data_IF_859288927846
#
_entry.id   IF_859288927846
#
_cell.length_a   1.000
_cell.length_b   1.000
_cell.length_c   1.000
_cell.angle_alpha   90.00
_cell.angle_beta   90.00
_cell.angle_gamma   90.00
#
_symmetry.space_group_name_H-M   'P 1'
#
loop_
_entity.id
_entity.type
_entity.pdbx_description
1 polymer ?
#
# COMPACT_ATOMS: atom_id res chain seq x y z
N UNK A 1 -18.60 -29.08 -15.47
CA UNK A 1 -18.05 -28.58 -14.38
C UNK A 1 -16.95 -27.48 -14.72
N UNK A 2 -15.88 -28.42 -14.93
CA UNK A 2 -14.84 -27.84 -15.23
C UNK A 2 -14.65 -26.74 -16.18
N UNK A 3 -15.43 -26.71 -17.67
CA UNK A 3 -15.44 -25.67 -18.81
C UNK A 3 -16.27 -24.36 -17.91
N UNK A 4 -17.34 -24.69 -17.38
CA UNK A 4 -17.66 -23.39 -16.42
C UNK A 4 -17.35 -22.19 -16.07
N UNK A 5 -15.98 -23.03 -14.78
CA UNK A 5 -15.43 -22.35 -14.32
C UNK A 5 -14.02 -22.57 -13.73
N UNK A 6 -13.11 -21.45 -13.77
CA UNK A 6 -12.07 -21.48 -13.83
C UNK A 6 -11.14 -21.73 -12.51
N UNK A 7 -11.06 -22.09 -11.57
CA UNK A 7 -11.27 -22.86 -10.36
C UNK A 7 -12.79 -22.94 -9.55
N UNK A 8 -12.02 -24.17 -8.41
CA UNK A 8 -13.31 -24.25 -7.29
C UNK A 8 -13.77 -22.95 -6.39
N UNK A 9 -12.95 -21.99 -6.41
CA UNK A 9 -14.02 -21.39 -5.50
C UNK A 9 -14.92 -20.24 -6.53
N UNK A 10 -14.42 -20.18 -7.96
CA UNK A 10 -15.79 -19.68 -8.35
C UNK A 10 -16.91 -20.38 -8.63
N UNK A 11 -16.81 -21.92 -8.71
CA UNK A 11 -17.30 -22.71 -8.26
C UNK A 11 -18.94 -21.98 -7.54
N UNK A 12 -18.98 -21.49 -5.85
CA UNK A 12 -20.16 -21.41 -5.45
C UNK A 12 -20.54 -19.65 -5.66
N UNK A 13 -19.72 -19.25 -6.52
CA UNK A 13 -20.05 -17.66 -6.88
C UNK A 13 -21.14 -18.32 -8.77
N UNK A 14 -20.81 -18.85 -9.16
CA UNK A 14 -21.49 -18.99 -10.32
C UNK A 14 -22.81 -20.02 -9.79
N UNK A 15 -22.83 -20.53 -8.61
CA UNK A 15 -23.93 -21.37 -8.28
C UNK A 15 -25.24 -19.90 -7.40
N UNK A 16 -24.26 -19.62 -7.05
CA UNK A 16 -25.20 -18.07 -6.19
C UNK A 16 -25.70 -17.20 -7.47
N UNK A 17 -25.10 -16.95 -8.35
CA UNK A 17 -25.80 -16.33 -9.72
C UNK A 17 -26.91 -17.00 -10.22
N UNK A 18 -26.73 -18.26 -10.41
CA UNK A 18 -27.77 -19.34 -11.20
C UNK A 18 -28.72 -19.21 -9.80
N UNK A 19 -28.98 -19.86 -8.52
CA UNK A 19 -29.71 -19.38 -7.89
C UNK A 19 -30.38 -17.83 -8.02
N UNK A 20 -29.66 -16.82 -8.08
CA UNK A 20 -30.85 -15.52 -8.21
C UNK A 20 -31.42 -15.37 -9.40
N UNK A 21 -31.06 -15.74 -10.62
CA UNK A 21 -31.86 -16.00 -12.10
C UNK A 21 -32.64 -16.92 -12.09
N UNK A 22 -32.96 -18.30 -10.93
CA UNK A 22 -33.42 -19.24 -11.21
C UNK A 22 -33.13 -19.91 -12.68
N UNK A 23 -31.91 -19.99 -12.97
CA UNK A 23 -31.89 -21.07 -13.79
C UNK A 23 -31.27 -22.46 -13.37
N UNK A 24 -31.54 -23.24 -13.66
CA UNK A 24 -31.33 -24.81 -14.16
C UNK A 24 -29.90 -25.00 -14.47
N UNK A 25 -28.85 -25.30 -13.51
CA UNK A 25 -28.04 -26.41 -14.05
C UNK A 25 -27.90 -27.75 -14.35
N UNK A 26 -27.59 -28.16 -15.25
CA UNK A 26 -26.92 -29.81 -15.31
C UNK A 26 -25.75 -30.16 -16.14
N UNK A 27 -24.90 -30.93 -15.01
CA UNK A 27 -23.80 -31.65 -15.59
C UNK A 27 -24.29 -33.07 -16.78
N UNK A 28 -23.66 -33.07 -18.01
CA UNK A 28 -23.81 -33.68 -18.33
C UNK A 28 -23.00 -35.05 -18.46
N UNK A 29 -21.45 -34.90 -18.08
CA UNK A 29 -20.34 -35.22 -17.98
C UNK A 29 -19.63 -35.56 -16.87
N UNK A 30 -19.08 -36.27 -16.24
CA UNK A 30 -18.00 -36.81 -15.49
C UNK A 30 -18.41 -36.97 -14.25
N UNK A 31 -18.03 -36.90 -12.56
CA UNK A 31 -18.01 -37.27 -11.57
C UNK A 31 -19.87 -36.97 -11.57
N UNK A 32 -20.37 -35.51 -11.77
CA UNK A 32 -21.31 -35.50 -11.41
C UNK A 32 -22.51 -35.43 -12.41
N UNK A 33 -22.20 -36.11 -13.49
CA UNK A 33 -23.23 -36.44 -14.45
C UNK A 33 -24.43 -36.83 -13.90
N UNK A 34 -25.85 -35.91 -14.97
CA UNK A 34 -27.06 -35.77 -14.53
C UNK A 34 -27.30 -35.27 -13.48
N UNK A 35 -26.43 -34.80 -12.92
CA UNK A 35 -27.15 -33.75 -11.45
C UNK A 35 -27.21 -32.87 -12.18
N UNK A 36 -28.30 -32.25 -11.27
CA UNK A 36 -28.92 -30.54 -11.11
C UNK A 36 -28.83 -29.86 -10.03
N UNK A 37 -27.41 -29.32 -10.46
CA UNK A 37 -26.99 -28.72 -8.85
C UNK A 37 -27.99 -27.33 -8.56
N UNK A 38 -29.14 -27.05 -9.03
CA UNK A 38 -30.07 -26.46 -9.12
C UNK A 38 -31.37 -26.84 -8.38
N UNK A 39 -31.49 -28.14 -8.11
CA UNK A 39 -32.45 -29.06 -7.61
C UNK A 39 -33.17 -28.19 -6.36
N UNK A 40 -34.69 -27.74 -6.17
CA UNK A 40 -35.54 -27.45 -5.24
C UNK A 40 -36.28 -28.33 -5.00
N UNK A 41 -36.35 -28.22 -3.62
CA UNK A 41 -37.50 -29.08 -3.13
C UNK A 41 -39.33 -28.01 -3.16
N UNK A 42 -39.52 -29.47 -3.75
CA UNK A 42 -41.13 -28.42 -4.50
C UNK A 42 -42.06 -28.14 -3.47
N UNK A 43 -41.99 -27.91 -1.97
CA UNK A 43 -42.48 -27.38 -1.00
C UNK A 43 -42.19 -26.26 0.06
N UNK A 44 -40.77 -26.58 -0.45
CA UNK A 44 -39.77 -25.30 0.83
C UNK A 44 -39.29 -24.01 0.05
N UNK A 45 -39.00 -24.27 -1.51
CA UNK A 45 -38.42 -23.35 -2.31
C UNK A 45 -36.80 -23.50 -1.98
N UNK A 46 -36.57 -24.43 -1.09
CA UNK A 46 -34.98 -24.53 -0.74
C UNK A 46 -34.18 -25.16 -1.63
N UNK A 47 -32.72 -25.02 -1.66
CA UNK A 47 -31.99 -26.12 -2.42
C UNK A 47 -32.40 -27.80 -1.70
N UNK A 48 -32.33 -28.88 -2.25
CA UNK A 48 -32.38 -30.06 -1.67
C UNK A 48 -31.42 -30.31 -1.43
N UNK A 49 -31.24 -30.68 0.73
CA UNK A 49 -29.89 -30.68 1.17
C UNK A 49 -28.75 -31.59 1.01
N UNK A 50 -29.15 -32.44 0.17
CA UNK A 50 -28.01 -33.33 -0.74
C UNK A 50 -26.96 -32.54 -1.64
N UNK A 51 -27.88 -31.62 -2.66
CA UNK A 51 -26.97 -30.96 -3.46
C UNK A 51 -26.52 -29.78 -2.56
N UNK A 52 -26.91 -29.45 -1.61
CA UNK A 52 -26.25 -28.42 -0.84
C UNK A 52 -25.32 -29.18 -0.04
N UNK A 53 -25.21 -29.96 0.34
CA UNK A 53 -24.54 -30.55 1.36
C UNK A 53 -23.39 -30.83 0.31
N UNK A 54 -23.31 -31.46 -1.13
CA UNK A 54 -22.07 -31.90 -1.84
C UNK A 54 -21.93 -30.49 -3.06
N UNK A 55 -22.35 -29.15 -2.85
CA UNK A 55 -21.48 -28.19 -2.96
C UNK A 55 -20.95 -27.81 -1.88
N UNK A 56 -21.45 -28.20 -0.89
CA UNK A 56 -20.41 -27.73 0.04
C UNK A 56 -19.17 -28.06 0.45
N UNK A 57 -19.35 -29.78 0.31
CA UNK A 57 -17.94 -30.66 0.26
C UNK A 57 -17.17 -30.33 -0.42
N UNK A 58 -17.42 -30.18 -2.28
CA UNK A 58 -16.67 -29.81 -3.04
C UNK A 58 -15.75 -28.44 -3.04
N UNK A 59 -16.46 -26.91 -2.00
CA UNK A 59 -16.13 -26.31 -2.33
C UNK A 59 -14.87 -26.48 -0.94
N UNK A 60 -15.06 -27.14 0.14
CA UNK A 60 -14.11 -27.53 1.28
C UNK A 60 -12.79 -28.51 0.97
N UNK A 61 -13.10 -29.32 -0.18
CA UNK A 61 -12.30 -29.84 -1.03
C UNK A 61 -11.16 -29.13 -1.75
N UNK A 62 -11.68 -28.21 -1.98
CA UNK A 62 -11.31 -27.51 -3.01
C UNK A 62 -10.58 -26.16 -2.59
N UNK A 63 -11.05 -26.14 -1.48
CA UNK A 63 -10.28 -25.12 -0.88
C UNK A 63 -9.33 -26.32 0.28
N UNK A 64 -8.96 -26.70 0.48
CA UNK A 64 -8.10 -28.06 1.21
C UNK A 64 -6.82 -28.54 -0.37
N UNK A 65 -7.72 -28.73 -0.91
CA UNK A 65 -6.42 -28.72 -2.20
C UNK A 65 -5.54 -27.63 -2.49
N UNK A 66 -6.12 -26.23 -2.63
CA UNK A 66 -5.45 -25.11 -2.62
C UNK A 66 -4.60 -24.71 -1.75
N UNK A 67 -4.80 -25.19 -0.41
CA UNK A 67 -4.13 -24.84 1.03
C UNK A 67 -3.10 -25.96 0.83
N UNK A 68 -3.02 -27.20 0.49
CA UNK A 68 -2.17 -28.53 0.25
C UNK A 68 -0.97 -28.22 -0.79
N UNK A 69 -1.48 -27.36 -2.40
CA UNK A 69 -0.84 -26.77 -3.06
C UNK A 69 0.10 -25.66 -2.33
N UNK A 70 -0.30 -24.65 -1.64
CA UNK A 70 0.47 -23.70 -1.52
C UNK A 70 1.29 -23.93 -0.24
N UNK A 71 1.24 -24.83 0.66
CA UNK A 71 2.01 -25.64 1.62
C UNK A 71 3.38 -26.30 0.78
N UNK A 72 2.92 -27.05 0.08
CA UNK A 72 3.89 -27.69 -1.00
C UNK A 72 4.95 -26.85 -1.41
N UNK A 73 4.03 -25.65 -2.12
CA UNK A 73 4.58 -24.66 -3.26
C UNK A 73 5.67 -23.67 -2.12
N UNK A 74 5.66 -23.53 -1.07
CA UNK A 74 6.00 -22.96 0.52
C UNK A 74 7.54 -23.68 0.83
N UNK A 75 7.07 -25.05 1.00
CA UNK A 75 8.34 -26.40 1.00
C UNK A 75 9.57 -26.24 0.09
N UNK A 76 9.01 -25.86 -0.93
CA UNK A 76 9.61 -26.29 -2.25
C UNK A 76 11.13 -24.81 -2.47
N UNK A 77 9.49 -23.64 -1.84
CA UNK A 77 10.25 -22.38 -1.80
C UNK A 77 11.65 -22.38 -0.91
N UNK A 78 10.97 -22.78 0.12
CA UNK A 78 12.24 -22.77 1.19
C UNK A 78 13.17 -24.31 1.12
N UNK A 79 13.22 -25.13 0.90
CA UNK A 79 14.08 -25.86 0.24
C UNK A 79 14.96 -25.09 -1.31
N UNK A 80 14.34 -24.13 -1.95
CA UNK A 80 15.16 -23.34 -2.40
C UNK A 80 15.96 -22.06 -1.98
N UNK A 81 15.73 -21.84 -1.04
CA UNK A 81 16.26 -20.98 -0.31
C UNK A 81 17.36 -21.30 -0.05
N UNK A 82 17.44 -22.75 1.10
CA UNK A 82 18.07 -22.93 1.65
C UNK A 82 19.70 -23.78 0.41
N UNK A 83 19.31 -23.90 -0.64
CA UNK A 83 20.33 -24.34 -1.75
C UNK A 83 20.52 -22.72 -2.26
N UNK A 84 20.71 -21.77 -1.88
CA UNK A 84 20.71 -20.44 -2.04
C UNK A 84 20.12 -19.98 -3.30
N UNK A 85 19.10 -20.23 -3.71
CA UNK A 85 18.50 -19.64 -4.95
C UNK A 85 17.78 -18.45 -4.44
N UNK A 86 17.90 -17.32 -5.12
CA UNK A 86 16.90 -16.19 -4.98
C UNK A 86 15.71 -15.80 -5.62
N UNK A 87 14.57 -15.89 -5.09
CA UNK A 87 13.18 -15.22 -5.85
C UNK A 87 13.17 -13.89 -6.32
N UNK A 88 12.29 -13.46 -6.64
CA UNK A 88 11.96 -12.34 -7.56
C UNK A 88 12.88 -12.03 -8.54
N UNK A 89 13.03 -10.84 -8.51
CA UNK A 89 13.58 -10.17 -10.52
C UNK A 89 14.90 -10.41 -10.19
N UNK A 90 15.66 -10.34 -11.16
CA UNK A 90 17.31 -10.94 -11.46
C UNK A 90 17.46 -8.93 -11.23
N UNK A 91 18.90 -9.20 -10.72
CA UNK A 91 19.32 -7.60 -10.75
C UNK A 91 19.56 -7.30 -12.17
N UNK A 92 19.06 -5.77 -12.43
CA UNK A 92 18.90 -5.33 -14.04
C UNK A 92 20.70 -5.33 -14.24
N UNK A 93 21.30 -5.23 -13.30
CA UNK A 93 23.26 -5.08 -13.15
C UNK A 93 23.81 -6.45 -12.74
N UNK A 94 24.63 -6.96 -13.44
CA UNK A 94 25.70 -8.30 -12.95
C UNK A 94 26.34 -7.75 -11.89
N UNK A 95 27.04 -8.31 -10.88
CA UNK A 95 27.73 -8.08 -9.90
C UNK A 95 28.95 -7.34 -10.67
N UNK A 96 29.97 -8.37 -11.40
CA UNK A 96 31.00 -7.61 -12.33
C UNK A 96 30.64 -6.15 -12.53
N UNK A 97 29.47 -5.68 -13.43
CA UNK A 97 28.84 -4.11 -14.03
C UNK A 97 28.83 -3.74 -12.27
N UNK A 98 28.53 -3.78 -11.25
CA UNK A 98 27.87 -3.07 -10.30
C UNK A 98 29.70 -2.33 -9.81
N UNK A 99 30.32 -4.00 -9.68
CA UNK A 99 31.63 -3.07 -9.12
C UNK A 99 32.67 -2.45 -9.72
N UNK A 100 32.55 -2.15 -11.40
CA UNK A 100 33.15 -1.38 -11.80
C UNK A 100 32.52 0.25 -11.85
N UNK A 101 31.10 0.04 -11.35
CA UNK A 101 30.55 0.95 -10.85
C UNK A 101 30.94 2.12 -9.86
N UNK A 102 30.89 0.78 -8.54
CA UNK A 102 31.57 1.37 -7.49
C UNK A 102 33.61 2.03 -7.66
N UNK A 103 34.22 1.29 -8.62
CA UNK A 103 34.89 2.02 -8.34
C UNK A 103 34.98 3.24 -9.09
N UNK A 104 34.77 3.34 -10.33
CA UNK A 104 34.51 4.74 -11.11
C UNK A 104 33.42 6.16 -10.28
N UNK A 105 32.91 5.39 -9.10
CA UNK A 105 32.19 6.26 -8.31
C UNK A 105 33.54 6.75 -7.19
N UNK A 106 34.42 6.02 -6.50
CA UNK A 106 35.20 6.05 -5.54
C UNK A 106 36.13 6.72 -6.90
N UNK A 107 36.35 6.80 -7.36
CA UNK A 107 37.10 7.53 -8.80
C UNK A 107 36.50 9.04 -8.88
N UNK A 108 35.91 9.42 -8.26
CA UNK A 108 34.86 10.66 -8.40
C UNK A 108 34.22 11.39 -9.38
N UNK A 109 33.61 9.85 -10.21
CA UNK A 109 32.74 9.96 -11.35
C UNK A 109 31.09 10.18 -10.78
N UNK A 110 30.44 11.74 -11.18
CA UNK A 110 28.93 12.08 -10.97
C UNK A 110 27.59 10.00 -11.15
N UNK A 111 26.88 10.08 -10.21
CA UNK A 111 25.68 9.15 -10.81
C UNK A 111 25.24 9.35 -12.32
N UNK A 112 24.97 10.94 -12.69
CA UNK A 112 24.59 11.16 -13.60
C UNK A 112 25.21 10.32 -14.70
N UNK A 113 26.92 11.05 -14.72
CA UNK A 113 27.71 10.17 -15.78
C UNK A 113 27.60 9.02 -15.99
N UNK A 114 27.90 8.22 -14.46
CA UNK A 114 27.72 6.76 -14.78
C UNK A 114 26.50 6.13 -15.36
N UNK A 115 25.10 6.82 -14.85
CA UNK A 115 24.17 6.36 -15.32
C UNK A 115 23.95 6.36 -17.23
N UNK A 116 24.34 7.54 -18.12
CA UNK A 116 24.11 7.72 -19.18
C UNK A 116 25.53 7.06 -19.81
N UNK A 117 26.81 6.85 -19.59
CA UNK A 117 26.96 6.13 -20.16
C UNK A 117 27.23 4.42 -20.25
N UNK A 118 26.39 4.02 -19.24
CA UNK A 118 26.09 2.69 -19.05
C UNK A 118 24.58 2.08 -19.22
N UNK A 119 23.94 3.27 -19.89
CA UNK A 119 22.24 3.36 -20.76
C UNK A 119 21.85 2.30 -19.34
N UNK A 120 21.69 3.11 -17.80
CA UNK A 120 20.93 2.96 -17.05
C UNK A 120 20.46 3.48 -16.31
N UNK A 121 18.98 3.65 -15.64
CA UNK A 121 18.57 4.78 -14.78
C UNK A 121 19.57 5.04 -13.21
N UNK A 122 19.28 6.38 -13.24
CA UNK A 122 20.07 7.09 -11.59
C UNK A 122 19.96 6.37 -10.76
N UNK A 123 18.40 5.75 -10.40
CA UNK A 123 18.00 4.60 -9.72
C UNK A 123 18.57 3.59 -9.17
N UNK A 124 18.85 3.14 -10.86
CA UNK A 124 19.92 1.65 -10.59
C UNK A 124 21.11 2.13 -9.79
N UNK A 125 22.07 2.82 -10.95
CA UNK A 125 23.04 3.98 -10.21
C UNK A 125 23.37 3.61 -8.55
N UNK A 126 22.27 4.66 -8.25
CA UNK A 126 22.14 4.95 -6.85
C UNK A 126 22.26 3.45 -5.99
N UNK A 127 21.23 2.38 -6.45
CA UNK A 127 21.00 0.97 -5.16
C UNK A 127 22.27 0.35 -5.34
N UNK A 128 23.13 0.39 -7.11
CA UNK A 128 24.91 -0.37 -6.91
C UNK A 128 25.98 0.48 -5.87
N UNK A 129 25.57 1.47 -5.54
CA UNK A 129 26.25 2.30 -5.05
C UNK A 129 25.91 2.64 -2.99
N UNK A 130 25.02 2.20 -3.00
CA UNK A 130 24.01 2.99 -1.61
C UNK A 130 24.78 2.55 -0.58
N UNK A 131 25.71 1.76 -0.25
CA UNK A 131 26.80 1.45 0.51
C UNK A 131 27.85 2.30 0.28
N UNK A 132 28.44 3.61 -0.48
CA UNK A 132 29.21 4.09 -0.39
C UNK A 132 28.71 5.59 -0.55
N UNK A 133 26.87 6.26 -0.59
CA UNK A 133 26.46 7.02 -0.50
C UNK A 133 26.69 7.44 1.11
N UNK A 134 27.80 9.35 1.17
CA UNK A 134 27.62 9.52 2.65
C UNK A 134 25.95 9.92 3.39
N UNK A 135 26.15 9.06 3.87
CA UNK A 135 24.41 8.84 4.86
C UNK A 135 25.03 10.97 5.06
N UNK A 136 23.90 10.94 4.34
CA UNK A 136 22.93 12.65 4.51
C UNK A 136 22.27 12.11 5.50
N UNK A 137 22.89 12.34 6.97
CA UNK A 137 22.21 12.50 8.14
C UNK A 137 21.67 14.44 8.29
N UNK A 138 20.65 14.73 7.86
CA UNK A 138 20.38 16.11 7.95
C UNK A 138 20.78 16.86 9.24
N UNK A 139 21.83 16.44 9.81
CA UNK A 139 22.23 16.95 10.94
C UNK A 139 23.55 17.73 10.61
N UNK A 140 24.04 18.35 9.07
CA UNK A 140 24.66 19.49 9.23
C UNK A 140 24.31 20.41 8.49
N UNK A 141 23.06 21.37 8.75
CA UNK A 141 23.16 23.20 8.17
C UNK A 141 22.27 23.67 9.16
N UNK A 142 22.56 23.78 10.76
CA UNK A 142 21.93 24.49 12.01
C UNK A 142 22.98 25.62 12.05
N UNK A 143 23.38 26.05 10.90
CA UNK A 143 23.27 27.96 10.67
C UNK A 143 23.19 28.15 9.44
N UNK A 144 21.81 28.63 10.38
CA UNK A 144 21.47 30.05 9.96
C UNK A 144 21.32 30.70 8.37
N UNK A 145 20.30 29.80 7.41
CA UNK A 145 19.80 30.22 6.62
C UNK A 145 18.44 30.98 6.91
N UNK A 146 17.71 32.21 6.81
CA UNK A 146 16.28 32.13 6.78
C UNK A 146 15.46 31.57 6.00
N UNK A 147 14.93 30.34 7.19
CA UNK A 147 14.04 29.34 6.28
C UNK A 147 12.42 30.04 5.38
N UNK A 148 13.07 30.09 4.31
CA UNK A 148 11.86 30.31 3.21
C UNK A 148 10.50 30.22 3.70
N UNK A 149 9.78 31.21 3.86
CA UNK A 149 8.36 30.42 3.70
C UNK A 149 7.93 29.13 2.75
N UNK A 150 7.02 28.78 3.11
CA UNK A 150 6.68 27.29 2.12
C UNK A 150 5.00 27.25 2.43
N UNK A 151 4.19 27.35 1.43
CA UNK A 151 2.87 27.23 1.05
C UNK A 151 2.84 25.52 1.56
N UNK A 152 1.82 25.08 2.46
CA UNK A 152 1.15 24.12 2.77
C UNK A 152 -0.17 23.93 2.58
N UNK A 153 -0.83 22.75 2.18
CA UNK A 153 -2.07 22.17 2.23
C UNK A 153 -2.12 21.16 3.52
N UNK A 154 -3.18 22.27 4.55
CA UNK A 154 -3.36 21.28 5.70
C UNK A 154 -4.89 20.64 5.53
N UNK A 155 -5.05 19.50 5.56
CA UNK A 155 -6.19 18.69 5.56
C UNK A 155 -7.35 19.35 6.96
N UNK A 156 -8.20 19.42 6.04
CA UNK A 156 -9.56 20.57 7.44
C UNK A 156 -9.66 19.66 8.72
N UNK A 157 -9.83 18.69 9.04
CA UNK A 157 -9.79 17.93 10.53
C UNK A 157 -8.33 18.44 11.10
N UNK A 158 -7.35 17.96 10.21
CA UNK A 158 -5.80 18.69 11.17
C UNK A 158 -6.04 19.89 11.82
N UNK A 159 -6.50 21.49 10.57
CA UNK A 159 -6.46 22.31 10.90
C UNK A 159 -7.61 22.89 12.25
N UNK A 160 -8.88 22.51 11.98
CA UNK A 160 -9.98 22.16 12.80
C UNK A 160 -9.58 21.56 14.39
N UNK A 161 -8.78 20.60 14.92
CA UNK A 161 -8.05 20.32 15.50
C UNK A 161 -6.58 21.42 16.02
N UNK A 162 -6.13 21.94 15.16
CA UNK A 162 -4.81 23.01 15.80
C UNK A 162 -5.76 24.11 16.37
N UNK A 163 -6.89 24.57 15.72
CA UNK A 163 -7.55 25.58 16.00
C UNK A 163 -8.11 25.35 17.36
N UNK A 164 -8.57 24.89 18.20
CA UNK A 164 -9.08 24.02 19.78
C UNK A 164 -7.60 23.92 20.71
N UNK A 165 -6.55 23.63 19.75
CA UNK A 165 -5.23 23.48 20.77
C UNK A 165 -4.47 25.35 21.50
N UNK A 166 -4.20 25.15 22.18
CA UNK A 166 -3.18 25.81 22.21
C UNK A 166 -2.12 26.30 22.27
N UNK A 167 -2.10 27.35 21.20
CA UNK A 167 -0.72 27.84 20.04
C UNK A 167 0.25 28.81 20.47
N UNK A 168 1.38 29.10 20.20
CA UNK A 168 2.04 29.80 20.03
C UNK A 168 1.93 31.41 19.33
N UNK A 169 2.12 32.37 19.08
CA UNK A 169 1.17 33.71 18.22
C UNK A 169 1.64 33.48 16.93
N UNK A 170 2.55 32.86 17.03
CA UNK A 170 3.45 32.57 15.26
C UNK A 170 2.59 31.50 14.87
N UNK A 171 2.46 30.72 15.17
CA UNK A 171 1.42 29.65 14.75
C UNK A 171 -0.26 30.00 14.72
N UNK A 172 -0.60 30.69 15.45
CA UNK A 172 -1.99 30.62 15.11
C UNK A 172 -1.91 31.98 14.24
N UNK A 173 -0.98 32.77 14.04
CA UNK A 173 -1.07 33.74 13.13
C UNK A 173 -1.08 32.96 11.69
N UNK A 174 -0.35 32.13 11.54
CA UNK A 174 -0.02 31.44 10.29
C UNK A 174 -1.35 30.58 10.02
N UNK A 175 -2.31 29.89 10.78
CA UNK A 175 -3.61 29.43 10.99
C UNK A 175 -4.67 30.17 10.08
N UNK A 176 -4.45 31.45 10.52
CA UNK A 176 -5.67 32.52 10.64
C UNK A 176 -5.30 33.51 9.52
N UNK A 177 -4.09 33.40 9.12
CA UNK A 177 -3.71 34.19 7.15
C UNK A 177 -4.05 32.96 6.30
N UNK A 178 -4.24 31.83 6.55
CA UNK A 178 -4.31 30.33 5.85
C UNK A 178 -5.54 29.97 4.89
N UNK A 179 -5.74 30.56 3.69
CA UNK A 179 -6.56 30.25 2.58
C UNK A 179 -7.56 29.16 2.57
N UNK A 180 -8.88 28.82 2.92
CA UNK A 180 -9.15 27.83 2.81
C UNK A 180 -9.75 27.41 1.66
N UNK A 181 -9.39 26.31 0.93
CA UNK A 181 -10.14 25.90 -0.61
C UNK A 181 -10.94 24.31 0.18
N UNK A 182 -12.58 24.26 -0.58
CA UNK A 182 -13.52 23.73 -0.49
C UNK A 182 -12.51 22.16 -1.14
N UNK A 183 -13.03 20.66 -1.06
CA UNK A 183 -12.57 19.56 -0.75
C UNK A 183 -13.89 18.76 -0.69
N UNK A 184 -14.71 18.62 -1.84
CA UNK A 184 -15.86 17.52 -1.56
C UNK A 184 -16.78 17.87 -0.13
N UNK A 185 -16.82 16.80 0.86
CA UNK A 185 -17.11 17.30 2.30
C UNK A 185 -16.56 18.01 3.18
N UNK A 186 -15.38 18.38 3.16
CA UNK A 186 -14.18 18.59 3.50
C UNK A 186 -13.57 19.98 3.41
N UNK A 187 -12.43 20.20 3.68
CA UNK A 187 -11.69 21.50 3.04
C UNK A 187 -10.23 20.96 3.08
N UNK A 188 -9.03 22.24 2.37
CA UNK A 188 -8.39 21.78 2.56
C UNK A 188 -7.62 23.71 3.12
N UNK A 189 -7.15 23.93 3.87
CA UNK A 189 -6.34 25.13 4.45
C UNK A 189 -4.91 25.31 4.01
N UNK A 190 -4.93 26.47 3.13
CA UNK A 190 -3.58 26.61 2.58
C UNK A 190 -2.51 27.57 3.47
N UNK A 191 -1.57 27.10 3.99
CA UNK A 191 -1.01 28.16 5.10
C UNK A 191 0.49 28.55 4.18
N UNK A 192 0.78 29.62 4.97
CA UNK A 192 2.34 29.84 4.82
C UNK A 192 2.92 30.04 5.51
N UNK A 193 4.15 29.05 5.97
CA UNK A 193 4.28 29.41 7.19
C UNK A 193 5.98 29.01 6.98
N UNK A 194 7.04 29.21 7.68
CA UNK A 194 8.08 28.90 7.87
C UNK A 194 8.31 27.78 8.30
N UNK A 195 9.04 26.41 7.26
CA UNK A 195 9.22 24.97 7.51
C UNK A 195 9.23 24.33 9.15
N UNK A 196 10.16 25.16 10.27
CA UNK A 196 9.73 25.26 11.69
C UNK A 196 8.58 24.97 12.31
N UNK A 197 7.62 26.03 11.81
CA UNK A 197 6.63 26.12 12.27
C UNK A 197 5.12 25.10 11.54
N UNK A 198 5.86 24.32 10.68
CA UNK A 198 5.00 23.68 9.76
C UNK A 198 5.11 22.23 10.66
N UNK A 199 6.07 21.48 10.81
CA UNK A 199 6.96 20.72 12.10
C UNK A 199 6.26 20.66 13.67
N UNK A 200 6.31 22.03 14.38
CA UNK A 200 5.85 22.28 15.54
C UNK A 200 4.14 21.76 15.66
N UNK A 201 3.50 22.51 14.56
CA UNK A 201 2.05 22.12 14.14
C UNK A 201 1.66 20.92 13.71
N UNK A 202 2.89 19.85 13.14
CA UNK A 202 2.59 18.49 13.14
C UNK A 202 2.67 17.83 14.38
N UNK A 203 3.85 18.37 15.10
CA UNK A 203 3.90 17.71 16.77
C UNK A 203 2.72 18.15 17.29
N UNK A 204 2.44 19.08 17.03
CA UNK A 204 1.08 19.47 18.19
C UNK A 204 -0.22 18.21 17.74
N UNK A 205 0.00 17.52 16.66
CA UNK A 205 -1.00 16.81 16.16
C UNK A 205 -1.25 15.47 16.29
N UNK A 206 -0.22 14.80 17.27
CA UNK A 206 0.22 13.75 17.96
C UNK A 206 -0.95 13.16 18.69
N UNK A 207 -1.64 13.91 19.31
CA UNK A 207 -3.04 13.12 19.80
C UNK A 207 -3.93 12.51 19.04
N UNK A 208 -3.90 13.01 17.90
CA UNK A 208 -5.07 12.73 16.48
C UNK A 208 -4.64 10.85 16.40
N UNK A 209 -3.49 10.48 16.70
CA UNK A 209 -3.01 9.37 16.43
C UNK A 209 -3.50 8.01 17.29
N UNK A 210 -3.98 8.46 18.33
CA UNK A 210 -4.60 8.32 19.65
C UNK A 210 -3.56 8.03 20.78
N UNK A 211 -4.18 8.07 22.15
CA UNK A 211 -3.22 8.13 22.99
C UNK A 211 -4.11 8.62 24.62
N UNK A 212 -3.58 8.01 25.46
CA UNK A 212 -4.15 8.11 26.94
C UNK A 212 -5.86 8.55 26.88
N UNK A 213 -6.77 7.53 26.74
CA UNK A 213 -7.98 7.84 27.25
C UNK A 213 -9.31 8.01 25.91
N UNK A 214 -8.61 8.20 24.74
CA UNK A 214 -9.39 8.81 23.64
C UNK A 214 -9.34 7.77 22.77
N UNK A 215 -10.57 7.35 21.76
CA UNK A 215 -10.48 6.50 20.77
C UNK A 215 -9.89 7.54 19.56
N UNK A 216 -8.99 6.86 19.12
CA UNK A 216 -8.45 7.31 17.55
C UNK A 216 -9.37 7.25 16.81
N UNK A 217 -10.01 8.51 16.22
CA UNK A 217 -10.78 8.29 14.51
C UNK A 217 -9.91 8.29 13.33
N UNK A 218 -10.33 6.87 12.81
CA UNK A 218 -9.48 6.79 11.32
C UNK A 218 -9.49 7.88 10.49
N UNK A 219 -10.23 8.71 10.31
CA UNK A 219 -10.68 10.40 9.51
C UNK A 219 -9.51 11.45 9.96
N UNK A 220 -9.00 11.38 11.50
CA UNK A 220 -7.87 12.10 12.05
C UNK A 220 -6.81 11.60 11.65
N UNK A 221 -6.25 10.46 12.00
CA UNK A 221 -5.13 9.63 12.03
C UNK A 221 -4.49 9.45 9.99
N UNK A 222 -5.98 9.88 8.93
CA UNK A 222 -5.55 9.73 7.58
C UNK A 222 -4.88 11.16 7.18
N UNK A 223 -6.06 12.26 8.25
CA UNK A 223 -5.61 13.96 7.92
C UNK A 223 -4.14 13.84 9.00
N UNK A 224 -3.45 13.79 9.78
CA UNK A 224 -2.61 13.86 10.24
C UNK A 224 -1.60 13.32 8.95
N UNK A 225 -1.63 11.87 8.90
CA UNK A 225 -0.86 11.36 7.65
C UNK A 225 -0.06 12.44 6.68
N UNK A 226 -1.79 12.67 5.88
CA UNK A 226 -1.44 13.68 4.86
C UNK A 226 -0.86 14.80 5.04
N UNK A 227 -0.80 15.19 5.94
CA UNK A 227 -0.32 16.80 6.39
C UNK A 227 1.52 16.27 6.41
N UNK A 228 1.67 15.22 7.38
CA UNK A 228 3.13 14.43 7.80
C UNK A 228 3.97 14.25 6.68
N UNK A 229 3.05 13.92 5.44
CA UNK A 229 3.81 13.37 4.01
C UNK A 229 3.88 14.92 3.17
N UNK A 230 2.71 15.77 3.38
CA UNK A 230 3.65 17.17 2.85
C UNK A 230 4.41 17.81 3.71
N UNK A 231 4.68 17.82 4.58
CA UNK A 231 5.89 18.70 5.30
C UNK A 231 7.12 17.69 4.69
N UNK A 232 7.29 16.54 4.92
CA UNK A 232 8.28 15.51 4.80
C UNK A 232 8.62 15.75 3.41
N UNK A 233 7.59 15.94 2.55
CA UNK A 233 7.64 16.24 1.17
C UNK A 233 8.35 17.05 0.46
N UNK A 234 8.65 18.38 1.41
CA UNK A 234 9.03 19.93 0.81
C UNK A 234 10.43 20.01 1.49
N UNK A 235 10.51 19.19 2.74
CA UNK A 235 11.92 18.61 2.83
C UNK A 235 13.44 17.91 2.37
N UNK A 236 12.63 17.28 1.73
CA UNK A 236 13.04 16.44 0.57
C UNK A 236 14.07 17.66 -0.45
N UNK A 237 15.31 17.63 -0.61
CA UNK A 237 15.86 17.90 -1.68
C UNK A 237 15.72 17.52 -3.09
N UNK A 238 15.23 18.20 -4.08
CA UNK A 238 14.95 18.29 -5.58
C UNK A 238 16.05 17.20 -6.13
#
# INVERSE_FOLDING_TARGET
>A
MFRLVRGTGHILHVLDVLHREQVALRIHDGAFSAMDLTAYHPRSGELLSTVKLMVQTLAATGELQRDLQRELTYDGLRAAETKGSKGGRCPTMAAAKTETIRTAYLEGRSIDALARDRGVSRGAIRTAVADLLPEHTADEKDVLAPEQPVTLGMPGKVADFLRSADLEPAERAALDQGATVRRGQGYTLRMTAVPAVHRQLLDRCQPLDGGQGLPAVPAQRKARREYENRVNAHEAPA
#
